data_IF_637737760048
#
_entry.id   IF_637737760048
#
_cell.length_a   1.000
_cell.length_b   1.000
_cell.length_c   1.000
_cell.angle_alpha   90.00
_cell.angle_beta   90.00
_cell.angle_gamma   90.00
#
_symmetry.space_group_name_H-M   'P 1'
#
loop_
_entity.id
_entity.type
_entity.pdbx_description
1 polymer ?
#
# COMPACT_ATOMS: atom_id res chain seq x y z
N UNK A 1 9.88 -18.74 -0.38
CA UNK A 1 10.68 -17.42 -0.70
C UNK A 1 9.57 -16.41 -0.68
N UNK A 2 9.81 -15.26 -0.93
CA UNK A 2 8.99 -13.89 -0.73
C UNK A 2 9.04 -13.60 -2.29
N UNK A 3 8.16 -13.86 -2.85
CA UNK A 3 7.68 -12.76 -4.33
C UNK A 3 8.32 -11.72 -4.05
N UNK A 4 8.95 -10.67 -5.40
CA UNK A 4 9.44 -9.65 -5.29
C UNK A 4 8.84 -8.37 -4.72
N UNK A 5 7.48 -8.51 -5.14
CA UNK A 5 6.70 -7.54 -3.71
C UNK A 5 6.46 -7.58 -2.54
N UNK A 6 6.44 -9.05 -1.93
CA UNK A 6 6.64 -8.79 -0.41
C UNK A 6 8.08 -8.97 0.51
N UNK A 7 9.01 -9.28 -0.56
CA UNK A 7 10.10 -8.79 -0.54
C UNK A 7 10.54 -7.09 -0.25
N UNK A 8 10.21 -6.57 -1.03
CA UNK A 8 10.04 -5.50 -1.02
C UNK A 8 9.47 -4.55 0.45
N UNK A 9 8.41 -5.33 0.56
CA UNK A 9 7.66 -4.69 1.99
C UNK A 9 8.23 -5.24 3.14
N UNK A 10 9.05 -6.43 3.04
CA UNK A 10 9.79 -6.61 4.64
C UNK A 10 11.24 -5.88 4.57
N UNK A 11 12.01 -5.08 3.06
CA UNK A 11 12.87 -4.46 3.48
C UNK A 11 12.51 -3.24 3.73
N UNK A 12 11.41 -2.63 3.89
CA UNK A 12 11.13 -1.42 4.25
C UNK A 12 10.78 -1.37 5.91
N UNK A 13 11.14 -2.56 6.46
CA UNK A 13 10.86 -2.92 8.02
C UNK A 13 12.20 -3.21 8.35
N UNK A 14 12.86 -1.81 8.65
CA UNK A 14 14.32 -2.26 9.42
C UNK A 14 14.47 -3.04 10.92
N UNK A 15 13.68 -2.49 11.79
CA UNK A 15 13.31 -3.55 13.31
C UNK A 15 11.91 -2.99 13.78
N UNK A 16 11.33 -3.86 14.16
CA UNK A 16 10.56 -3.69 15.17
C UNK A 16 9.69 -4.06 16.39
N UNK A 17 9.39 -4.07 17.14
CA UNK A 17 8.70 -5.03 18.28
C UNK A 17 7.57 -6.01 17.97
N UNK A 18 6.62 -5.63 17.42
CA UNK A 18 5.23 -5.95 16.92
C UNK A 18 4.96 -5.55 15.13
N UNK A 19 4.49 -6.58 14.77
CA UNK A 19 4.06 -6.24 13.13
C UNK A 19 2.73 -7.05 13.11
N UNK A 20 1.68 -6.54 12.36
CA UNK A 20 0.59 -7.32 12.49
C UNK A 20 0.46 -7.21 10.09
N UNK A 21 0.25 -8.26 10.10
CA UNK A 21 0.15 -8.47 8.80
C UNK A 21 -1.54 -9.07 8.39
N UNK A 22 -2.11 -7.67 7.45
CA UNK A 22 -3.53 -8.06 7.35
C UNK A 22 -3.75 -8.50 5.95
N UNK A 23 -5.10 -9.38 5.75
CA UNK A 23 -4.75 -10.37 4.72
C UNK A 23 -3.83 -11.43 4.84
N UNK A 24 -3.14 -11.78 5.68
CA UNK A 24 -2.35 -12.48 5.83
C UNK A 24 -1.97 -14.02 4.69
N UNK A 25 -3.09 -14.60 4.15
CA UNK A 25 -2.97 -15.86 3.59
C UNK A 25 -2.01 -16.68 3.97
N UNK A 26 -0.92 -16.73 3.69
CA UNK A 26 -0.31 -17.96 4.24
C UNK A 26 0.84 -17.49 5.09
N UNK A 27 0.63 -16.21 5.76
CA UNK A 27 1.67 -15.91 6.64
C UNK A 27 3.55 -15.81 6.22
N UNK A 28 3.55 -15.69 5.06
CA UNK A 28 4.97 -16.04 4.50
C UNK A 28 5.42 -14.44 4.85
N UNK A 29 4.89 -13.07 4.84
CA UNK A 29 5.19 -11.64 5.21
C UNK A 29 5.79 -11.74 6.45
N UNK A 30 4.94 -12.23 7.47
CA UNK A 30 5.45 -11.97 9.02
C UNK A 30 6.46 -13.23 9.24
N UNK A 31 6.37 -14.66 8.80
CA UNK A 31 7.21 -15.14 9.11
C UNK A 31 8.61 -14.83 8.59
N UNK A 32 8.69 -14.30 7.33
CA UNK A 32 10.31 -14.02 7.24
C UNK A 32 10.49 -12.65 7.88
N UNK A 33 9.94 -12.03 8.71
CA UNK A 33 10.07 -10.73 9.25
C UNK A 33 10.37 -11.23 10.91
N UNK A 34 10.14 -12.08 11.19
CA UNK A 34 10.10 -12.83 12.61
C UNK A 34 11.45 -13.82 12.59
N UNK A 35 11.79 -14.52 11.89
CA UNK A 35 12.88 -15.38 11.09
C UNK A 35 14.21 -14.35 10.76
N UNK A 36 14.10 -13.30 9.70
CA UNK A 36 15.06 -12.07 9.83
C UNK A 36 15.79 -11.19 11.17
N UNK A 37 14.85 -11.70 12.72
CA UNK A 37 15.16 -10.63 13.17
C UNK A 37 14.56 -9.22 13.12
N UNK A 38 13.67 -9.07 12.26
CA UNK A 38 13.41 -7.55 11.88
C UNK A 38 12.04 -7.49 12.77
N UNK A 39 11.28 -8.41 13.32
CA UNK A 39 9.48 -8.53 14.30
C UNK A 39 10.17 -9.55 15.30
N UNK A 40 10.03 -8.72 16.83
CA UNK A 40 9.82 -9.57 17.73
C UNK A 40 8.92 -10.65 17.91
N UNK A 41 7.54 -9.85 17.31
CA UNK A 41 6.05 -10.70 17.52
C UNK A 41 5.52 -10.19 16.40
N UNK A 42 4.76 -11.25 16.06
CA UNK A 42 3.68 -10.91 14.85
C UNK A 42 2.48 -11.34 14.63
N UNK A 43 1.41 -10.64 14.81
CA UNK A 43 0.11 -11.06 14.19
C UNK A 43 -0.17 -11.63 12.75
N UNK A 44 -0.64 -12.54 12.59
CA UNK A 44 -1.54 -13.13 11.31
C UNK A 44 -2.20 -12.59 11.03
N UNK A 45 -2.79 -12.23 10.57
CA UNK A 45 -5.01 -11.51 10.29
C UNK A 45 -5.26 -11.56 9.17
N UNK A 46 -6.46 -12.29 9.27
CA UNK A 46 -7.47 -12.66 7.89
C UNK A 46 -8.40 -12.65 8.26
N UNK A 47 -9.71 -12.29 7.57
CA UNK A 47 -11.09 -12.63 7.85
C UNK A 47 -11.34 -13.61 7.16
N UNK A 48 -11.11 -14.69 7.10
CA UNK A 48 -11.39 -15.81 6.55
C UNK A 48 -10.56 -16.82 7.18
N UNK A 49 -11.05 -17.84 7.98
CA UNK A 49 -10.40 -19.25 8.42
C UNK A 49 -10.16 -20.22 7.60
N UNK A 50 -10.13 -20.35 6.37
CA UNK A 50 -9.08 -20.98 5.64
C UNK A 50 -7.63 -20.36 5.53
N UNK A 51 -7.74 -19.20 5.08
CA UNK A 51 -6.60 -18.71 4.97
C UNK A 51 -5.11 -18.95 6.40
N UNK A 52 -6.24 -18.30 7.26
CA UNK A 52 -5.76 -19.21 8.53
C UNK A 52 -5.31 -19.98 8.85
N UNK A 53 -5.43 -21.00 8.82
CA UNK A 53 -5.66 -22.67 8.68
C UNK A 53 -4.02 -23.08 7.91
N UNK A 54 -4.12 -22.52 6.62
CA UNK A 54 -2.52 -22.39 6.26
C UNK A 54 -1.56 -21.83 6.95
N UNK A 55 -1.99 -20.31 7.27
CA UNK A 55 -1.02 -19.71 8.28
C UNK A 55 -0.41 -20.03 9.23
N UNK A 56 -1.18 -20.88 10.14
CA UNK A 56 -1.00 -21.85 11.36
C UNK A 56 0.01 -22.70 11.11
N UNK A 57 -0.41 -23.69 9.53
CA UNK A 57 0.37 -24.53 9.26
C UNK A 57 1.88 -24.13 9.07
N UNK A 58 1.81 -23.49 8.09
CA UNK A 58 3.03 -22.37 7.94
C UNK A 58 4.35 -21.88 8.94
N UNK A 59 3.45 -21.55 10.21
CA UNK A 59 4.34 -20.78 11.33
C UNK A 59 4.87 -21.87 12.33
N UNK A 60 4.01 -23.04 12.32
CA UNK A 60 4.67 -23.98 12.74
C UNK A 60 5.49 -24.86 12.32
N UNK A 61 5.62 -24.84 11.04
CA UNK A 61 6.60 -25.47 10.46
C UNK A 61 8.07 -24.62 9.74
N UNK A 62 7.85 -23.45 10.12
CA UNK A 62 8.78 -22.59 10.16
C UNK A 62 9.56 -22.28 11.26
N UNK A 63 8.86 -22.78 12.67
CA UNK A 63 9.16 -22.84 13.90
C UNK A 63 9.08 -21.79 14.38
N UNK A 64 7.96 -20.87 14.10
CA UNK A 64 7.43 -19.60 14.68
C UNK A 64 6.30 -19.02 15.87
N UNK A 65 6.08 -20.72 16.47
CA UNK A 65 4.91 -20.60 16.99
C UNK A 65 4.99 -19.72 18.63
N UNK A 66 5.77 -19.43 18.84
CA UNK A 66 5.92 -18.64 19.98
C UNK A 66 6.46 -17.29 19.91
N UNK A 67 6.43 -16.55 18.62
CA UNK A 67 6.90 -15.49 18.32
C UNK A 67 5.56 -15.20 17.35
N UNK A 68 4.62 -15.72 17.30
CA UNK A 68 3.23 -15.21 16.27
C UNK A 68 2.22 -15.44 16.31
N UNK A 69 0.84 -14.95 16.02
CA UNK A 69 -0.11 -15.51 16.72
C UNK A 69 -1.47 -15.14 15.52
N UNK A 70 -1.81 -15.88 15.08
CA UNK A 70 -3.39 -16.02 13.92
C UNK A 70 -4.29 -15.20 14.51
N UNK A 71 -4.76 -14.28 14.00
CA UNK A 71 -6.07 -13.89 14.71
C UNK A 71 -7.25 -13.43 12.98
N UNK A 72 -8.78 -14.39 13.89
CA UNK A 72 -9.71 -14.09 12.93
C UNK A 72 -10.16 -12.89 12.83
N UNK A 73 -10.43 -12.11 12.17
CA UNK A 73 -10.50 -10.56 12.23
C UNK A 73 -10.82 -9.90 11.01
N UNK A 74 -11.75 -8.73 10.91
CA UNK A 74 -12.55 -8.28 9.72
C UNK A 74 -11.34 -7.24 9.98
N UNK A 75 -10.63 -6.94 9.02
CA UNK A 75 -9.34 -5.35 9.04
C UNK A 75 -8.92 -5.37 10.73
N UNK A 76 -8.88 -4.26 10.57
CA UNK A 76 -8.32 -3.98 12.09
C UNK A 76 -9.29 -4.03 13.64
N UNK A 77 -10.50 -4.95 13.50
CA UNK A 77 -11.18 -4.68 14.40
C UNK A 77 -10.30 -5.39 15.72
N UNK A 78 -9.33 -6.20 15.63
CA UNK A 78 -8.70 -7.11 16.77
C UNK A 78 -7.96 -5.93 17.30
N UNK A 79 -7.76 -4.86 16.66
CA UNK A 79 -6.80 -3.85 17.37
C UNK A 79 -7.15 -3.04 18.72
N UNK A 80 -8.98 -3.20 18.43
CA UNK A 80 -10.06 -2.49 19.87
C UNK A 80 -9.60 -3.49 21.15
N UNK A 81 -9.52 -4.91 21.07
CA UNK A 81 -9.35 -5.81 22.08
C UNK A 81 -7.98 -5.14 23.32
N UNK A 82 -8.26 -5.56 24.40
CA UNK A 82 -7.37 -4.88 25.55
C UNK A 82 -6.37 -5.84 25.77
N UNK A 83 -6.17 -6.91 25.26
CA UNK A 83 -4.77 -7.92 25.44
C UNK A 83 -4.15 -7.60 23.99
N UNK A 84 -4.40 -6.74 23.22
CA UNK A 84 -3.26 -6.33 21.92
C UNK A 84 -2.50 -5.57 22.53
N UNK A 85 -1.31 -5.74 22.36
CA UNK A 85 -0.50 -4.79 22.34
C UNK A 85 -0.19 -3.86 21.09
N UNK A 86 0.73 -2.73 21.36
CA UNK A 86 0.92 -1.92 20.55
C UNK A 86 1.77 -2.49 19.37
N UNK A 87 1.41 -1.96 18.14
CA UNK A 87 1.92 -2.79 17.03
C UNK A 87 2.11 -1.07 16.12
N UNK A 88 3.77 -1.57 16.09
CA UNK A 88 4.97 -0.78 15.44
C UNK A 88 4.60 -0.62 13.71
N UNK A 89 4.35 -1.83 13.17
CA UNK A 89 3.90 -1.91 11.84
C UNK A 89 2.65 -2.66 11.94
N UNK A 90 1.98 -2.06 10.44
CA UNK A 90 0.92 -2.62 9.74
C UNK A 90 1.17 -2.80 8.54
N UNK A 91 1.02 -3.98 7.80
CA UNK A 91 1.56 -4.63 6.59
C UNK A 91 -0.17 -5.11 5.86
N UNK A 92 -0.47 -4.17 4.73
CA UNK A 92 -1.51 -4.60 4.37
C UNK A 92 -1.24 -4.55 2.55
N UNK A 93 -1.07 -5.95 2.06
CA UNK A 93 -0.52 -6.46 0.83
C UNK A 93 -1.47 -6.92 -0.25
N UNK A 94 -1.32 -6.83 -1.53
CA UNK A 94 -2.03 -8.05 -2.67
C UNK A 94 -3.86 -7.00 -2.68
N UNK A 95 -4.39 -5.98 -1.63
CA UNK A 95 -5.53 -5.80 -1.70
C UNK A 95 -5.83 -4.58 -2.96
N UNK A 96 -6.58 -4.29 -3.15
CA UNK A 96 -7.19 -3.61 -3.98
C UNK A 96 -7.16 -1.81 -3.20
N UNK A 97 -7.44 -0.92 -3.46
CA UNK A 97 -7.22 0.91 -2.86
C UNK A 97 -8.30 0.50 -1.45
N UNK A 98 -9.93 0.55 -2.12
CA UNK A 98 -10.97 0.54 -1.72
C UNK A 98 -11.08 -0.21 -0.44
N UNK A 99 -10.73 -1.59 -0.55
CA UNK A 99 -10.45 -2.85 0.67
C UNK A 99 -9.53 -2.61 1.37
N UNK A 100 -8.17 -1.69 1.10
CA UNK A 100 -7.80 -0.78 1.66
C UNK A 100 -7.62 -0.23 2.87
N UNK A 101 -9.06 0.75 1.60
CA UNK A 101 -9.72 2.11 2.64
C UNK A 101 -10.79 1.53 3.56
N UNK A 102 -11.12 0.44 3.40
CA UNK A 102 -12.29 -0.09 4.49
C UNK A 102 -11.61 -0.71 5.70
N UNK A 103 -10.53 -1.34 5.53
CA UNK A 103 -9.40 -1.86 6.72
C UNK A 103 -8.91 -0.68 7.55
N UNK A 104 -8.11 0.56 6.70
CA UNK A 104 -7.75 1.52 7.53
C UNK A 104 -8.34 2.74 8.14
N UNK A 105 -9.97 2.50 8.12
CA UNK A 105 -11.59 3.44 8.35
C UNK A 105 -11.02 2.70 10.05
N UNK A 106 -10.73 1.60 10.71
CA UNK A 106 -10.55 0.96 11.88
C UNK A 106 -9.28 1.80 12.81
N UNK A 107 -8.59 2.68 12.01
CA UNK A 107 -7.49 3.33 12.57
C UNK A 107 -7.71 3.66 13.74
N UNK A 108 -6.42 2.96 14.83
CA UNK A 108 -5.88 3.32 15.53
C UNK A 108 -5.01 3.74 16.37
N UNK A 109 -4.79 4.34 17.69
CA UNK A 109 -3.70 5.04 17.85
C UNK A 109 -2.30 4.07 18.62
N UNK A 110 -3.01 2.54 18.90
CA UNK A 110 -2.45 1.63 19.28
C UNK A 110 -1.44 1.37 18.05
N UNK A 111 -1.23 1.69 16.65
CA UNK A 111 -1.01 1.36 15.66
C UNK A 111 0.43 2.43 15.14
N UNK A 112 1.44 2.25 14.75
CA UNK A 112 2.39 3.34 14.88
C UNK A 112 2.55 3.66 13.21
N UNK A 113 2.58 2.67 12.15
CA UNK A 113 2.37 2.93 11.05
C UNK A 113 1.69 2.59 10.14
N UNK A 114 1.87 2.10 8.59
CA UNK A 114 1.23 1.48 8.07
C UNK A 114 2.35 1.39 6.48
N UNK A 115 2.84 -0.06 6.06
CA UNK A 115 3.10 -0.42 4.89
C UNK A 115 2.19 -1.09 3.97
N UNK A 116 1.64 -0.31 2.75
CA UNK A 116 0.74 -0.88 2.06
C UNK A 116 1.01 -1.02 1.11
N UNK A 117 0.81 -2.32 0.22
CA UNK A 117 1.18 -2.58 -1.16
C UNK A 117 -0.41 -3.10 -1.88
N UNK A 118 -1.01 -1.70 -2.95
CA UNK A 118 -2.18 -1.84 -3.42
C UNK A 118 -1.83 -2.48 -4.54
N UNK A 119 -2.75 -3.40 -5.55
CA UNK A 119 -2.80 -3.74 -6.55
C UNK A 119 -3.78 -2.85 -7.33
N UNK A 120 -4.03 -1.79 -7.23
CA UNK A 120 -5.14 -0.64 -7.61
C UNK A 120 -4.51 0.51 -7.40
N UNK A 121 -4.95 1.29 -8.18
CA UNK A 121 -4.44 3.35 -8.37
C UNK A 121 -4.43 3.71 -6.45
N UNK A 122 -3.74 4.46 -6.24
CA UNK A 122 -3.69 4.76 -4.43
C UNK A 122 -4.29 6.09 -4.29
N UNK A 123 -4.46 6.90 -4.96
CA UNK A 123 -4.92 8.97 -5.35
C UNK A 123 -6.25 8.75 -3.82
N UNK A 124 -6.69 8.09 -3.53
CA UNK A 124 -7.70 7.92 -2.65
C UNK A 124 -7.23 7.22 -0.94
N UNK A 125 -5.97 6.98 -1.36
CA UNK A 125 -5.72 6.06 0.40
C UNK A 125 -4.67 7.44 0.72
N UNK A 126 -3.65 7.84 -0.53
CA UNK A 126 -2.96 9.14 -0.32
C UNK A 126 -4.18 10.63 0.38
N UNK A 127 -5.48 11.05 -0.15
CA UNK A 127 -6.34 11.76 -0.04
C UNK A 127 -6.60 11.12 1.68
N UNK A 128 -6.74 9.94 2.13
CA UNK A 128 -7.05 9.58 3.49
C UNK A 128 -6.03 9.96 4.52
N UNK A 129 -4.83 9.61 4.01
CA UNK A 129 -3.36 10.12 4.60
C UNK A 129 -3.74 11.52 4.80
N UNK A 130 -3.88 12.55 3.96
CA UNK A 130 -4.02 13.97 3.78
C UNK A 130 -4.96 14.21 4.93
N UNK A 131 -5.95 13.68 4.93
CA UNK A 131 -7.19 14.04 5.97
C UNK A 131 -6.80 13.64 7.29
N UNK A 132 -6.28 12.98 7.65
CA UNK A 132 -5.99 12.01 8.86
C UNK A 132 -4.15 13.16 9.59
N UNK A 133 -3.91 13.67 8.81
CA UNK A 133 -2.85 14.27 9.00
C UNK A 133 -1.35 13.65 9.03
N UNK A 134 -1.73 12.73 8.10
CA UNK A 134 -0.38 11.54 8.32
C UNK A 134 0.68 12.16 7.31
N UNK A 135 1.97 11.65 7.16
CA UNK A 135 2.82 11.59 5.99
C UNK A 135 2.81 10.02 5.46
N UNK A 136 3.54 10.53 3.89
CA UNK A 136 4.35 9.41 3.30
C UNK A 136 5.86 9.54 3.19
N UNK A 137 6.17 8.61 3.90
CA UNK A 137 7.30 8.28 3.87
C UNK A 137 8.50 8.27 2.78
N UNK A 138 7.78 7.00 2.28
CA UNK A 138 7.87 6.42 0.72
C UNK A 138 6.55 6.01 0.14
N UNK A 139 6.77 5.79 -0.98
CA UNK A 139 6.04 5.91 -2.23
C UNK A 139 6.84 5.03 -3.67
N UNK A 140 6.20 4.42 -4.24
CA UNK A 140 7.04 3.47 -5.28
C UNK A 140 5.87 2.83 -6.23
N UNK A 141 5.70 2.26 -7.58
CA UNK A 141 5.29 1.39 -7.97
C UNK A 141 6.50 0.43 -8.57
N UNK A 142 5.62 -0.96 -7.93
CA UNK A 142 6.64 -1.78 -8.50
C UNK A 142 6.19 -3.26 -9.49
N UNK A 143 6.33 -3.46 -10.23
CA UNK A 143 6.43 -4.99 -11.28
C UNK A 143 6.53 -6.68 -10.51
N UNK A 144 5.84 -6.65 -10.02
CA UNK A 144 5.84 -8.59 -9.69
C UNK A 144 4.85 -9.31 -10.84
N UNK A 145 5.71 -9.92 -11.03
CA UNK A 145 5.28 -11.51 -12.06
C UNK A 145 4.02 -10.70 -13.33
N UNK A 146 4.72 -9.50 -13.73
CA UNK A 146 3.99 -9.09 -14.93
C UNK A 146 2.39 -8.07 -14.13
N UNK A 147 2.17 -8.50 -12.96
CA UNK A 147 1.24 -7.31 -12.13
C UNK A 147 1.78 -5.74 -11.85
N UNK A 148 1.18 -4.62 -11.48
CA UNK A 148 1.79 -3.64 -11.08
C UNK A 148 1.62 -3.28 -9.81
N UNK A 149 1.95 -2.80 -8.83
CA UNK A 149 1.58 -2.68 -7.54
C UNK A 149 2.21 -1.28 -7.05
N UNK A 150 1.59 -0.56 -6.46
CA UNK A 150 1.98 0.83 -5.47
C UNK A 150 2.05 0.41 -4.12
N UNK A 151 2.95 0.86 -3.50
CA UNK A 151 3.83 0.45 -2.13
C UNK A 151 3.65 1.70 -1.53
N UNK A 152 3.31 1.98 -0.67
CA UNK A 152 3.26 3.42 -0.20
C UNK A 152 3.59 2.99 1.97
N UNK A 153 4.39 3.54 2.49
CA UNK A 153 4.66 3.76 3.98
C UNK A 153 3.88 4.87 4.39
N UNK A 154 3.22 4.74 5.81
CA UNK A 154 2.32 6.16 6.42
C UNK A 154 3.09 6.01 7.24
N UNK A 155 3.45 7.23 7.63
CA UNK A 155 4.06 7.69 9.05
C UNK A 155 2.87 8.38 9.87
N UNK A 156 2.30 8.26 11.16
CA UNK A 156 1.41 8.48 12.09
C UNK A 156 2.23 10.40 12.79
N UNK A 157 3.40 10.30 12.85
CA UNK A 157 3.72 11.41 13.78
C UNK A 157 4.92 11.78 13.00
N UNK A 158 4.63 12.03 11.91
CA UNK A 158 5.82 12.98 10.79
C UNK A 158 4.68 14.01 10.18
N UNK A 159 5.71 15.28 10.71
CA UNK A 159 5.22 16.76 10.09
C UNK A 159 4.87 16.65 8.85
N UNK A 160 5.48 16.29 7.66
CA UNK A 160 5.52 16.40 6.25
C UNK A 160 3.96 15.87 6.04
N UNK A 161 3.33 16.82 5.92
CA UNK A 161 1.77 16.77 5.12
C UNK A 161 1.96 16.69 3.97
N UNK A 162 0.48 15.84 3.18
CA UNK A 162 0.34 15.70 2.10
C UNK A 162 -0.17 16.74 1.11
N UNK A 163 0.31 17.41 -0.03
CA UNK A 163 0.23 18.50 -0.39
C UNK A 163 -1.24 17.96 -1.51
N UNK A 164 -2.34 18.79 -1.74
CA UNK A 164 -3.20 18.43 -2.99
C UNK A 164 -2.63 17.90 -4.16
N UNK A 165 -1.62 18.46 -4.74
CA UNK A 165 -0.82 17.63 -6.17
C UNK A 165 -0.41 16.29 -5.65
N UNK A 166 0.73 16.12 -4.57
CA UNK A 166 0.82 14.66 -4.13
C UNK A 166 -0.32 13.29 -3.82
N UNK A 167 -1.38 13.80 -3.43
CA UNK A 167 -3.07 13.58 -3.67
C UNK A 167 -2.84 12.79 -5.00
N UNK A 168 -2.89 13.81 -5.83
CA UNK A 168 -3.33 13.35 -7.14
C UNK A 168 -2.51 12.10 -7.70
N UNK A 169 -1.42 12.37 -7.86
CA UNK A 169 0.14 11.81 -8.42
C UNK A 169 1.17 11.28 -7.79
N UNK A 170 0.73 11.50 -6.02
CA UNK A 170 2.36 11.00 -5.25
C UNK A 170 3.34 12.15 -5.58
N UNK A 171 4.36 12.05 -4.93
CA UNK A 171 5.57 12.93 -4.30
C UNK A 171 6.94 12.84 -5.50
N UNK A 172 6.58 13.93 -6.51
CA UNK A 172 7.73 13.53 -7.49
C UNK A 172 9.05 13.30 -6.54
N UNK A 173 9.48 13.33 -5.53
CA UNK A 173 10.67 13.53 -5.15
C UNK A 173 11.07 12.06 -4.61
N UNK A 174 9.81 11.18 -4.61
CA UNK A 174 10.33 9.94 -4.83
C UNK A 174 9.96 8.76 -5.59
N UNK A 175 9.84 9.35 -7.25
CA UNK A 175 9.75 8.86 -8.03
C UNK A 175 10.71 9.31 -9.06
N UNK A 176 11.74 10.01 -8.68
CA UNK A 176 13.43 10.71 -9.26
C UNK A 176 14.02 9.27 -9.24
N UNK A 177 14.54 8.93 -10.66
CA UNK A 177 15.06 7.88 -10.93
C UNK A 177 14.44 6.75 -10.78
N UNK A 178 13.13 6.38 -10.74
CA UNK A 178 11.97 5.33 -10.94
C UNK A 178 11.65 5.23 -12.44
N UNK A 179 12.34 4.76 -13.30
CA UNK A 179 11.43 3.98 -14.55
C UNK A 179 10.01 3.58 -14.68
N UNK A 180 9.92 2.96 -13.67
CA UNK A 180 8.70 1.97 -13.63
C UNK A 180 7.08 2.92 -13.17
N UNK A 181 7.64 4.02 -12.51
CA UNK A 181 6.48 4.78 -12.18
C UNK A 181 6.20 6.13 -13.50
N UNK A 182 7.68 6.28 -13.81
CA UNK A 182 7.23 7.26 -15.18
C UNK A 182 6.32 5.94 -16.45
N UNK A 183 6.98 5.03 -16.23
CA UNK A 183 6.03 4.27 -17.67
C UNK A 183 4.66 4.12 -17.04
N UNK A 184 4.02 4.32 -15.72
CA UNK A 184 3.01 3.84 -15.17
C UNK A 184 2.66 4.85 -15.93
N UNK A 185 2.52 6.16 -15.53
CA UNK A 185 1.51 7.38 -15.87
C UNK A 185 1.91 7.66 -17.62
N UNK A 186 3.11 7.12 -18.26
CA UNK A 186 3.14 7.47 -19.40
C UNK A 186 1.85 6.22 -19.69
N UNK A 187 1.37 4.98 -19.40
CA UNK A 187 0.37 4.25 -19.73
C UNK A 187 -0.84 4.75 -19.74
N UNK A 188 -0.68 5.21 -18.19
CA UNK A 188 -2.35 6.11 -17.89
C UNK A 188 -2.87 7.22 -19.41
N UNK A 189 -1.88 7.88 -19.42
CA UNK A 189 -1.66 9.13 -20.99
C UNK A 189 -2.21 8.09 -21.71
N UNK A 190 -1.52 7.15 -22.06
CA UNK A 190 -2.01 6.12 -23.44
C UNK A 190 -3.61 5.55 -23.68
N UNK A 191 -3.85 5.17 -22.47
CA UNK A 191 -5.32 4.40 -21.85
C UNK A 191 -6.34 5.65 -21.84
N UNK A 192 -6.19 6.67 -21.60
CA UNK A 192 -7.07 8.03 -21.68
C UNK A 192 -7.25 8.58 -22.78
N UNK A 193 -5.85 7.88 -23.57
CA UNK A 193 -6.07 8.52 -25.38
C UNK A 193 -7.06 8.17 -25.97
N UNK A 194 -6.86 6.32 -25.85
CA UNK A 194 -7.66 5.30 -26.34
C UNK A 194 -9.23 5.24 -25.95
N UNK A 195 -9.56 5.95 -25.00
CA UNK A 195 -10.62 6.67 -24.41
C UNK A 195 -11.49 7.84 -25.05
N UNK A 196 -10.59 8.62 -25.18
CA UNK A 196 -11.19 9.86 -26.02
C UNK A 196 -11.01 9.73 -27.32
N UNK A 197 -10.50 8.71 -27.90
CA UNK A 197 -10.80 8.27 -29.48
C UNK A 197 -12.18 7.36 -29.83
N UNK A 198 -12.51 7.38 -28.59
CA UNK A 198 -14.18 6.31 -28.63
C UNK A 198 -15.08 7.20 -27.73
N UNK A 199 -15.32 8.40 -27.59
CA UNK A 199 -16.12 9.26 -27.17
C UNK A 199 -16.52 10.52 -28.13
N UNK A 200 -17.57 10.19 -28.58
CA UNK A 200 -18.28 11.59 -29.73
C UNK A 200 -18.51 12.82 -28.05
N UNK A 201 -17.27 13.71 -28.72
CA UNK A 201 -17.13 14.74 -28.37
C UNK A 201 -18.34 16.07 -28.21
N UNK A 202 -19.02 15.58 -29.14
CA UNK A 202 -20.58 16.55 -29.54
C UNK A 202 -21.32 16.70 -28.59
N UNK A 203 -21.61 14.92 -28.41
CA UNK A 203 -22.41 14.40 -27.43
C UNK A 203 -22.27 14.35 -25.65
N UNK A 204 -20.61 14.54 -25.51
CA UNK A 204 -20.19 13.98 -24.22
C UNK A 204 -19.55 14.88 -23.63
N UNK A 205 -19.52 16.44 -24.15
CA UNK A 205 -18.15 17.24 -23.79
C UNK A 205 -17.76 17.61 -22.77
N UNK A 206 -18.50 17.31 -21.67
CA UNK A 206 -18.26 17.38 -20.52
C UNK A 206 -16.94 16.32 -19.95
N UNK A 207 -17.06 15.04 -20.04
CA UNK A 207 -16.69 13.78 -20.09
C UNK A 207 -14.99 13.75 -20.88
N UNK A 208 -15.54 14.15 -22.30
CA UNK A 208 -14.04 14.21 -23.00
C UNK A 208 -12.82 15.59 -22.52
N UNK A 209 -13.75 16.71 -22.40
CA UNK A 209 -12.82 17.55 -21.24
C UNK A 209 -12.27 17.47 -20.10
N UNK A 210 -12.85 16.33 -19.18
CA UNK A 210 -12.15 15.87 -17.76
C UNK A 210 -11.09 14.88 -18.40
N UNK A 211 -11.41 14.18 -19.21
CA UNK A 211 -10.36 13.33 -19.90
C UNK A 211 -8.83 13.95 -20.54
N UNK A 212 -9.26 15.06 -21.27
CA UNK A 212 -7.87 15.90 -21.39
C UNK A 212 -7.38 16.59 -20.51
N UNK A 213 -8.26 16.98 -19.58
CA UNK A 213 -7.20 18.04 -18.66
C UNK A 213 -7.15 17.04 -17.91
N UNK A 214 -7.03 15.87 -17.19
CA UNK A 214 -6.17 14.32 -16.56
C UNK A 214 -5.36 14.13 -17.65
N UNK A 215 -4.94 14.19 -18.81
CA UNK A 215 -3.61 14.34 -19.80
C UNK A 215 -2.45 15.04 -19.47
N UNK A 216 -3.26 16.46 -19.22
CA UNK A 216 -2.34 17.60 -19.50
C UNK A 216 -2.36 17.51 -18.08
N UNK A 217 -2.63 17.19 -16.74
CA UNK A 217 -2.37 17.00 -15.59
C UNK A 217 -1.16 16.12 -15.53
N UNK A 218 -1.40 14.77 -16.11
CA UNK A 218 -0.29 13.80 -15.85
C UNK A 218 0.62 14.36 -16.64
N UNK A 219 0.88 14.73 -17.78
CA UNK A 219 2.03 15.76 -18.41
C UNK A 219 2.67 16.65 -17.71
N UNK A 220 2.24 17.50 -16.83
CA UNK A 220 2.96 18.17 -16.52
C UNK A 220 3.58 17.86 -15.19
N UNK A 221 2.66 16.85 -14.42
CA UNK A 221 3.59 15.77 -13.77
C UNK A 221 4.75 15.00 -13.83
N UNK A 222 4.86 14.19 -15.25
CA UNK A 222 6.08 13.85 -15.49
C UNK A 222 6.97 14.88 -16.17
N UNK A 223 6.75 16.00 -16.53
CA UNK A 223 7.77 17.45 -16.50
C UNK A 223 8.64 17.41 -15.31
N UNK A 224 7.73 17.71 -14.60
CA UNK A 224 8.24 18.74 -13.30
C UNK A 224 9.15 17.21 -12.69
N UNK A 225 8.77 15.89 -12.91
CA UNK A 225 10.10 14.33 -12.51
C UNK A 225 11.47 14.91 -13.51
N UNK A 226 11.06 14.89 -14.80
CA UNK A 226 12.01 15.08 -15.57
C UNK A 226 13.35 16.20 -15.76
N UNK A 227 12.54 17.39 -14.71
CA UNK A 227 13.49 18.31 -14.37
C UNK A 227 14.58 17.57 -13.43
N UNK A 228 14.04 17.41 -12.47
CA UNK A 228 14.45 16.79 -10.81
C UNK A 228 15.45 16.24 -11.24
N UNK A 229 15.89 15.62 -12.38
CA UNK A 229 16.43 14.36 -12.95
C UNK A 229 17.65 14.85 -13.83
#
# INVERSE_FOLDING_TARGET
MLTKRLRTIADLIDSCNVVADIGTDHAYLPITLVKEGKAKFAYAVDVNSEPLGWAKKNIKQYNCSEKMQTILSNGLDFVLKDDIKEIDVVTICGLGSTTILEIIKSDNEKIGKYIICSNTEVSNIRNWVANKKYSISFEDYIIDSQKGYWVIVIEKNDKNLVSEKDILFGNKNFFKNNKENIKYYENEIIKFKKILNKIDKSKHHKSYNDIENKITEIRGFLNEINKIN
#
